data_IF_198480385489
#
_entry.id   IF_198480385489
#
_cell.length_a   1.000
_cell.length_b   1.000
_cell.length_c   1.000
_cell.angle_alpha   90.00
_cell.angle_beta   90.00
_cell.angle_gamma   90.00
#
_symmetry.space_group_name_H-M   'P 1'
#
loop_
_entity.id
_entity.type
_entity.pdbx_description
1 polymer ?
#
# COMPACT_ATOMS: atom_id res chain seq x y z
N UNK A 1 -6.25 18.27 -2.73
CA UNK A 1 -5.81 19.65 -3.55
C UNK A 1 -6.19 19.20 -5.14
N UNK A 2 -6.31 20.08 -6.06
CA UNK A 2 -5.53 19.72 -7.07
C UNK A 2 -4.28 20.72 -7.14
N UNK A 3 -3.32 20.28 -7.94
CA UNK A 3 -2.07 20.97 -7.96
C UNK A 3 -2.07 21.87 -9.00
N UNK A 4 -1.73 23.33 -8.58
CA UNK A 4 -1.74 24.32 -9.67
C UNK A 4 -0.46 23.82 -10.57
N UNK A 5 -0.53 24.58 -12.17
CA UNK A 5 0.76 24.39 -12.83
C UNK A 5 1.72 25.08 -12.47
N UNK A 6 2.89 24.57 -12.51
CA UNK A 6 4.21 25.53 -12.15
C UNK A 6 4.07 26.49 -13.04
N UNK A 7 4.58 28.04 -11.98
CA UNK A 7 4.61 28.28 -12.51
C UNK A 7 6.18 29.16 -13.52
N UNK A 8 5.46 30.23 -14.16
CA UNK A 8 6.74 30.98 -14.93
C UNK A 8 7.09 32.06 -14.34
N UNK A 9 8.24 32.56 -14.12
CA UNK A 9 8.69 33.90 -13.58
C UNK A 9 8.01 34.75 -13.99
N UNK A 10 7.51 35.10 -15.36
CA UNK A 10 6.86 36.35 -15.49
C UNK A 10 5.38 36.05 -15.07
N UNK A 11 5.04 35.28 -14.05
CA UNK A 11 3.43 35.15 -13.89
C UNK A 11 3.08 36.44 -13.39
N UNK A 12 1.73 36.80 -13.27
CA UNK A 12 1.02 37.58 -12.80
C UNK A 12 0.88 37.56 -11.13
N UNK A 13 1.08 38.36 -10.26
CA UNK A 13 1.36 38.63 -9.20
C UNK A 13 0.22 37.69 -8.62
N UNK A 14 -1.15 37.75 -8.88
CA UNK A 14 -2.21 37.43 -8.25
C UNK A 14 -2.34 36.07 -8.08
N UNK A 15 -1.84 35.50 -9.05
CA UNK A 15 -1.15 33.95 -9.86
C UNK A 15 0.15 33.43 -8.94
N UNK A 16 0.51 34.33 -8.78
CA UNK A 16 1.88 33.73 -7.77
C UNK A 16 1.45 33.47 -6.31
N UNK A 17 0.71 34.71 -5.55
CA UNK A 17 -0.12 34.31 -4.06
C UNK A 17 -0.67 33.37 -4.21
N UNK A 18 -1.59 33.09 -5.00
CA UNK A 18 -2.58 31.76 -4.86
C UNK A 18 -1.51 30.54 -5.27
N UNK A 19 -0.28 30.43 -5.80
CA UNK A 19 0.61 29.01 -6.00
C UNK A 19 1.51 29.00 -4.51
N UNK A 20 1.55 30.17 -3.87
CA UNK A 20 2.41 30.31 -2.69
C UNK A 20 1.30 29.69 -1.02
N UNK A 21 -0.07 29.88 -1.41
CA UNK A 21 -1.06 29.73 -0.54
C UNK A 21 -1.27 28.17 -0.37
N UNK A 22 -1.32 27.37 -2.08
CA UNK A 22 -1.26 26.21 -1.99
C UNK A 22 -0.36 25.45 -1.59
N UNK A 23 0.99 25.82 -2.12
CA UNK A 23 2.28 25.31 -1.32
C UNK A 23 2.37 24.97 0.32
N UNK A 24 1.85 26.48 1.10
CA UNK A 24 1.96 25.98 2.24
C UNK A 24 0.86 25.18 2.99
N UNK A 25 -0.54 25.50 1.83
CA UNK A 25 -1.60 24.09 2.33
C UNK A 25 -1.32 22.87 2.39
N UNK A 26 -0.48 22.72 1.29
CA UNK A 26 -0.03 21.23 0.60
C UNK A 26 1.43 20.85 1.85
N UNK A 27 2.28 21.78 1.97
CA UNK A 27 3.34 21.13 3.01
C UNK A 27 2.95 21.07 4.75
N UNK A 28 1.61 21.81 4.93
CA UNK A 28 0.85 21.40 6.41
C UNK A 28 -0.11 20.47 6.39
N UNK A 29 -0.77 19.84 5.44
CA UNK A 29 -1.56 18.95 5.04
C UNK A 29 -0.24 17.36 5.49
N UNK A 30 0.58 17.80 4.02
CA UNK A 30 1.23 16.88 4.52
C UNK A 30 1.92 16.20 5.88
N UNK A 31 2.45 16.96 6.66
CA UNK A 31 3.25 17.22 7.89
C UNK A 31 1.99 16.56 8.86
N UNK A 32 1.06 17.12 8.96
CA UNK A 32 -0.18 16.52 9.83
C UNK A 32 -0.52 14.88 9.43
N UNK A 33 -0.26 14.81 7.80
CA UNK A 33 -0.26 13.18 7.99
C UNK A 33 0.52 12.03 8.74
N UNK A 34 1.87 12.59 8.28
CA UNK A 34 3.13 12.44 8.75
C UNK A 34 3.12 12.31 10.07
N UNK A 35 2.73 13.38 10.77
CA UNK A 35 2.41 13.40 12.37
C UNK A 35 1.03 12.67 12.89
N UNK A 36 0.44 12.54 12.38
CA UNK A 36 -1.10 11.38 12.83
C UNK A 36 -0.89 9.79 12.83
N UNK A 37 0.34 9.60 11.66
CA UNK A 37 0.55 7.99 11.28
C UNK A 37 0.93 7.31 12.41
N UNK A 38 0.89 5.96 12.79
CA UNK A 38 1.43 4.93 14.08
C UNK A 38 2.98 4.98 13.27
N UNK A 39 3.73 4.80 14.33
CA UNK A 39 5.14 4.92 14.05
C UNK A 39 5.93 3.32 13.33
N UNK A 40 4.94 2.41 13.56
CA UNK A 40 5.14 1.05 12.84
C UNK A 40 5.12 0.81 11.35
N UNK A 41 4.62 2.30 11.01
CA UNK A 41 3.92 2.41 9.22
C UNK A 41 5.18 3.48 8.72
N UNK A 42 5.67 4.45 9.66
CA UNK A 42 6.60 5.29 9.14
C UNK A 42 7.58 5.09 8.35
N UNK A 43 8.16 3.79 8.83
CA UNK A 43 9.45 3.65 8.10
C UNK A 43 8.96 2.87 6.35
N UNK A 44 7.56 2.70 5.92
CA UNK A 44 7.18 2.16 5.04
C UNK A 44 7.06 3.08 3.92
N UNK A 45 6.96 4.45 4.14
CA UNK A 45 6.39 5.68 3.74
C UNK A 45 7.05 6.21 2.56
N UNK A 46 5.61 6.49 1.80
CA UNK A 46 6.43 6.86 0.43
C UNK A 46 7.11 8.16 0.32
N UNK A 47 8.31 8.65 -0.14
CA UNK A 47 8.81 9.90 -0.47
C UNK A 47 7.48 10.66 -1.44
N UNK A 48 6.74 11.55 -0.85
CA UNK A 48 6.37 12.59 -2.08
C UNK A 48 6.43 14.06 -1.47
N UNK A 49 6.39 14.87 -1.98
CA UNK A 49 6.30 16.82 -2.05
C UNK A 49 4.66 16.96 -2.13
N UNK A 50 4.09 16.18 -2.65
CA UNK A 50 2.67 16.58 -2.82
C UNK A 50 1.67 15.75 -2.07
N UNK A 51 0.85 16.11 -1.11
CA UNK A 51 -0.35 15.89 0.15
C UNK A 51 -0.85 14.60 -0.86
N UNK A 52 -1.32 14.84 -2.30
CA UNK A 52 -2.26 14.19 -2.75
C UNK A 52 -1.82 13.03 -3.29
N UNK A 53 -0.05 12.89 -3.49
CA UNK A 53 0.30 11.63 -4.02
C UNK A 53 0.20 11.16 -2.91
N UNK A 54 0.81 11.22 -1.41
CA UNK A 54 0.75 10.91 -0.57
C UNK A 54 -0.15 10.30 -0.05
N UNK A 55 -1.71 10.51 0.56
CA UNK A 55 -2.81 10.20 0.42
C UNK A 55 -3.10 8.85 -0.72
N UNK A 56 -2.50 8.87 -1.66
CA UNK A 56 -2.90 8.09 -2.83
C UNK A 56 -2.67 6.92 -2.48
N UNK A 57 -0.66 7.21 -2.28
CA UNK A 57 0.33 6.08 -2.08
C UNK A 57 -0.08 5.00 -0.91
N UNK A 58 -0.31 6.01 0.23
CA UNK A 58 -1.36 5.23 1.54
C UNK A 58 -2.20 4.41 1.48
N UNK A 59 -3.33 4.95 0.53
CA UNK A 59 -4.46 3.99 0.63
C UNK A 59 -3.77 2.92 -0.56
N UNK A 60 -3.40 2.87 -1.92
CA UNK A 60 -2.76 1.80 -2.53
C UNK A 60 -1.81 0.84 -1.61
N UNK A 61 -1.06 1.30 -0.71
CA UNK A 61 -0.69 0.53 0.79
C UNK A 61 -1.11 -0.16 1.09
N UNK A 62 -2.26 0.29 2.07
CA UNK A 62 -2.89 0.10 2.47
C UNK A 62 -4.25 -0.83 1.95
N UNK A 63 -4.42 -0.81 0.87
CA UNK A 63 -5.15 -2.01 -0.20
C UNK A 63 -4.37 -3.18 -0.22
N UNK A 64 -3.08 -2.72 -0.74
CA UNK A 64 -2.46 -4.17 -0.87
C UNK A 64 -2.13 -5.26 0.55
N UNK A 65 -1.96 -4.53 1.70
CA UNK A 65 -1.84 -5.53 2.70
C UNK A 65 -3.01 -6.05 3.24
N UNK A 66 -4.13 -5.14 2.77
CA UNK A 66 -5.42 -5.81 3.17
C UNK A 66 -5.71 -7.30 2.01
N UNK A 67 -4.88 -7.33 0.88
CA UNK A 67 -5.36 -8.23 0.11
C UNK A 67 -4.59 -9.28 0.33
N UNK A 68 -3.13 -8.51 0.96
CA UNK A 68 -1.76 -9.84 1.57
C UNK A 68 -2.71 -10.56 2.65
N UNK A 69 -3.25 -9.74 3.07
CA UNK A 69 -4.16 -10.86 4.45
C UNK A 69 -4.93 -11.54 4.33
N UNK A 70 -5.69 -11.01 3.65
CA UNK A 70 -6.73 -11.89 2.86
C UNK A 70 -6.56 -13.20 2.42
N UNK A 71 -5.52 -12.89 1.23
CA UNK A 71 -5.02 -14.34 0.72
C UNK A 71 -4.16 -15.34 1.18
N UNK A 72 -3.45 -14.70 2.21
CA UNK A 72 -2.63 -15.44 3.61
C UNK A 72 -3.71 -15.99 4.39
N UNK A 73 -5.19 -15.62 4.92
CA UNK A 73 -5.95 -16.20 5.58
C UNK A 73 -6.55 -17.45 4.66
N UNK A 74 -7.02 -17.35 3.49
CA UNK A 74 -7.69 -18.15 2.38
C UNK A 74 -6.62 -19.52 2.36
N UNK A 75 -4.90 -19.24 2.14
CA UNK A 75 -4.38 -20.22 1.76
C UNK A 75 -4.06 -21.04 3.05
N UNK A 76 -4.05 -20.26 4.40
CA UNK A 76 -4.12 -20.79 5.67
C UNK A 76 -4.97 -21.84 5.98
N UNK A 77 -6.57 -21.14 5.37
CA UNK A 77 -7.60 -22.08 5.38
C UNK A 77 -7.74 -23.17 4.51
N UNK A 78 -6.96 -23.08 3.50
CA UNK A 78 -7.14 -24.45 2.55
C UNK A 78 -5.77 -25.84 3.08
N UNK A 79 -5.01 -24.97 4.02
CA UNK A 79 -3.32 -25.63 4.17
C UNK A 79 -4.40 -26.89 5.55
N UNK A 80 -4.91 -25.77 6.44
CA UNK A 80 -5.32 -26.88 7.74
C UNK A 80 -6.88 -27.25 7.50
N UNK A 81 -7.35 -27.02 6.43
CA UNK A 81 -8.73 -28.03 6.22
C UNK A 81 -8.50 -28.60 4.85
N UNK A 82 -7.55 -28.86 4.16
CA UNK A 82 -7.84 -29.65 3.02
C UNK A 82 -7.40 -31.35 3.64
N UNK A 83 -8.12 -31.91 3.50
CA UNK A 83 -7.73 -33.74 3.81
C UNK A 83 -7.36 -34.21 2.23
N UNK A 84 -6.46 -35.77 2.57
CA UNK A 84 -6.02 -36.15 1.51
C UNK A 84 -7.32 -36.31 0.77
N UNK A 85 -7.51 -36.70 -0.06
CA UNK A 85 -8.79 -37.82 -0.75
C UNK A 85 -7.83 -38.75 -1.46
N UNK A 86 -8.29 -40.02 -1.02
CA UNK A 86 -7.71 -41.10 -1.57
C UNK A 86 -8.30 -41.52 -3.12
N UNK A 87 -9.22 -41.15 -3.45
CA UNK A 87 -9.26 -41.15 -5.07
C UNK A 87 -7.85 -40.21 -6.33
N UNK A 88 -7.29 -39.49 -5.77
CA UNK A 88 -5.71 -39.11 -6.32
C UNK A 88 -4.64 -39.73 -5.77
N UNK A 89 -3.36 -39.43 -6.40
CA UNK A 89 -2.53 -39.83 -6.17
C UNK A 89 -1.74 -39.22 -4.73
N UNK A 90 -1.37 -39.96 -4.56
CA UNK A 90 -0.47 -38.98 -3.43
C UNK A 90 0.88 -37.85 -3.38
N UNK A 91 1.19 -38.06 -4.80
CA UNK A 91 1.91 -37.04 -5.55
C UNK A 91 1.18 -36.06 -5.37
N UNK A 92 0.14 -35.92 -5.96
CA UNK A 92 -0.75 -34.96 -6.10
C UNK A 92 -0.85 -33.92 -5.45
N UNK A 93 -1.23 -34.25 -4.37
CA UNK A 93 -1.56 -34.33 -2.39
C UNK A 93 -0.49 -32.98 -2.17
N UNK A 94 0.60 -34.05 -2.01
CA UNK A 94 1.95 -33.10 -1.71
C UNK A 94 2.59 -32.08 -2.28
N UNK A 95 2.40 -31.99 -3.87
CA UNK A 95 2.65 -31.06 -4.36
C UNK A 95 1.55 -29.82 -4.35
N UNK A 96 0.22 -30.18 -4.37
CA UNK A 96 -0.54 -29.23 -4.13
C UNK A 96 -0.30 -27.97 -2.54
N UNK A 97 0.07 -29.61 -1.72
CA UNK A 97 0.66 -28.45 -0.12
C UNK A 97 1.56 -27.89 0.11
N UNK A 98 2.69 -28.65 -0.94
CA UNK A 98 4.04 -27.70 -1.03
C UNK A 98 3.76 -26.40 -1.54
N UNK A 99 2.79 -26.67 -2.64
CA UNK A 99 2.30 -25.07 -3.13
C UNK A 99 1.95 -24.08 -2.78
N UNK A 100 0.96 -24.19 -1.55
CA UNK A 100 0.60 -23.64 -0.59
C UNK A 100 1.39 -23.16 0.12
N UNK A 101 2.22 -23.80 1.22
CA UNK A 101 3.37 -23.52 1.79
C UNK A 101 4.47 -22.81 1.13
N UNK A 102 4.55 -22.91 0.00
CA UNK A 102 5.88 -21.90 -0.94
C UNK A 102 5.10 -20.34 -0.99
N UNK A 103 3.65 -20.30 -1.68
CA UNK A 103 3.29 -19.64 -1.53
C UNK A 103 2.85 -18.59 0.04
N UNK A 104 2.65 -19.21 0.76
CA UNK A 104 2.99 -18.43 1.91
C UNK A 104 4.26 -17.88 2.65
N UNK A 105 5.24 -18.41 2.07
CA UNK A 105 6.93 -18.07 2.03
C UNK A 105 6.89 -16.72 1.64
N UNK A 106 6.54 -17.09 0.22
CA UNK A 106 6.95 -15.66 -0.47
C UNK A 106 6.08 -14.46 -0.11
N UNK A 107 4.90 -14.72 0.49
CA UNK A 107 4.28 -13.58 1.32
C UNK A 107 5.16 -13.19 2.66
N UNK A 108 5.83 -13.78 3.50
CA UNK A 108 6.34 -13.42 4.10
C UNK A 108 5.79 -13.86 5.46
N UNK A 109 5.01 -15.09 5.63
CA UNK A 109 4.53 -15.71 6.92
C UNK A 109 4.80 -16.67 7.16
N UNK A 110 5.56 -17.38 6.14
CA UNK A 110 6.68 -18.55 7.06
C UNK A 110 8.28 -18.05 6.94
#
# INVERSE_FOLDING_TARGET
MRSPRPLKRTAPKPKKTRYEAWERSNRLSLNLMRMTMAENIKPSMPKTEKAREFMQKVKECSQSELADKSIIGSLMSQLTTKRFDWSQPIHDHVTHMSNLASKLKTLGWM
#
